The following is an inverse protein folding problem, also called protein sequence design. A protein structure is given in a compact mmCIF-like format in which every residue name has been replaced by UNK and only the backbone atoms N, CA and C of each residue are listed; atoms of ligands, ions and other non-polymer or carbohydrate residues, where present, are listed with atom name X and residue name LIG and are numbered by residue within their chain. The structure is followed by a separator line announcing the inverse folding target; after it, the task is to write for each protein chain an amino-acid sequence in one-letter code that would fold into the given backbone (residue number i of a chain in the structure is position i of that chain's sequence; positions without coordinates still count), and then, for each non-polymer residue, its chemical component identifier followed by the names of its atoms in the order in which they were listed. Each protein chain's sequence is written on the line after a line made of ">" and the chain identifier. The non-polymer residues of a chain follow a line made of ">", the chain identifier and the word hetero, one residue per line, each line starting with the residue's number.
data_IF_202398824116
#
_entry.id   IF_202398824116
#
_cell.length_a   1.000
_cell.length_b   1.000
_cell.length_c   1.000
_cell.angle_alpha   90.00
_cell.angle_beta   90.00
_cell.angle_gamma   90.00
#
_symmetry.space_group_name_H-M   'P 1'
#
loop_
_entity.id
_entity.type
_entity.pdbx_description
1 polymer ?
#
# COMPACT_ATOMS: atom_id res chain seq x y z
N UNK A 1 22.20 -93.91 35.86
CA UNK A 1 22.51 -92.64 35.14
C UNK A 1 21.54 -91.42 34.67
N UNK A 2 21.49 -90.50 35.55
CA UNK A 2 20.15 -89.20 35.05
C UNK A 2 20.97 -88.28 34.47
N UNK A 3 19.95 -88.04 33.69
CA UNK A 3 20.22 -86.61 32.34
C UNK A 3 19.30 -85.79 32.70
N UNK A 4 20.31 -84.95 32.88
CA UNK A 4 19.88 -83.80 33.53
C UNK A 4 19.40 -82.65 32.33
N UNK A 5 18.09 -82.02 32.07
CA UNK A 5 17.53 -81.43 31.34
C UNK A 5 18.13 -79.56 31.60
N UNK A 6 18.86 -79.30 30.56
CA UNK A 6 19.07 -77.73 30.65
C UNK A 6 17.95 -77.37 30.08
N UNK A 7 17.10 -76.52 30.38
CA UNK A 7 16.03 -75.71 29.98
C UNK A 7 16.58 -74.07 29.40
N UNK A 8 16.99 -74.13 27.92
CA UNK A 8 17.40 -72.85 27.71
C UNK A 8 16.61 -71.47 27.82
N UNK A 9 16.58 -70.44 28.50
CA UNK A 9 15.85 -69.39 29.07
C UNK A 9 15.74 -68.50 27.34
N UNK A 10 14.46 -68.74 26.39
CA UNK A 10 14.45 -67.52 25.25
C UNK A 10 15.16 -65.62 25.71
N UNK A 11 15.59 -65.98 24.55
CA UNK A 11 16.11 -63.90 24.98
C UNK A 11 14.59 -62.78 24.77
N UNK A 12 14.64 -62.62 25.83
CA UNK A 12 13.75 -61.12 26.34
C UNK A 12 13.80 -60.30 24.40
N UNK A 13 12.53 -60.33 24.08
CA UNK A 13 12.46 -59.05 22.84
C UNK A 13 13.04 -57.86 23.66
N UNK A 14 13.31 -57.40 22.79
CA UNK A 14 14.02 -55.46 23.13
C UNK A 14 12.26 -54.99 23.27
N UNK A 15 11.78 -54.18 24.28
CA UNK A 15 10.97 -52.93 24.04
C UNK A 15 11.06 -52.27 22.89
N UNK A 16 10.21 -51.80 21.81
CA UNK A 16 10.23 -50.54 20.96
C UNK A 16 10.60 -49.08 21.72
N UNK A 17 11.54 -48.89 21.95
CA UNK A 17 12.12 -47.41 22.35
C UNK A 17 11.51 -46.76 21.58
N UNK A 18 10.40 -46.35 21.01
CA UNK A 18 9.79 -45.04 20.82
C UNK A 18 10.44 -43.77 21.10
N UNK A 19 11.92 -43.63 20.39
CA UNK A 19 13.31 -42.80 20.82
C UNK A 19 12.68 -42.07 20.97
N UNK A 20 13.45 -40.45 21.97
CA UNK A 20 13.04 -39.17 21.73
C UNK A 20 12.83 -38.58 20.80
N UNK A 21 12.85 -38.68 19.43
CA UNK A 21 12.65 -37.74 18.48
C UNK A 21 11.02 -38.00 18.38
N UNK A 22 9.94 -38.26 18.97
CA UNK A 22 8.73 -38.63 19.04
C UNK A 22 8.22 -37.48 19.87
N UNK A 23 8.79 -37.41 21.26
CA UNK A 23 8.48 -36.45 22.57
C UNK A 23 9.13 -34.72 21.78
N UNK A 24 10.44 -34.92 20.89
CA UNK A 24 11.13 -33.70 20.56
C UNK A 24 9.87 -33.39 19.23
N UNK A 25 9.34 -34.16 18.17
CA UNK A 25 8.46 -33.55 17.35
C UNK A 25 7.59 -33.29 18.13
N UNK A 26 6.54 -33.89 19.05
CA UNK A 26 5.50 -33.87 19.79
C UNK A 26 5.62 -32.10 20.81
N UNK A 27 6.91 -31.76 20.99
CA UNK A 27 7.35 -30.70 21.86
C UNK A 27 7.41 -29.38 21.08
N UNK A 28 7.71 -29.80 19.86
CA UNK A 28 7.61 -28.74 18.78
C UNK A 28 6.38 -28.54 18.07
N UNK A 29 5.63 -29.56 17.95
CA UNK A 29 4.11 -29.27 17.32
C UNK A 29 3.25 -28.27 18.68
N UNK A 30 3.83 -29.03 19.95
CA UNK A 30 2.93 -28.23 21.32
C UNK A 30 2.95 -26.20 20.94
N UNK A 31 4.59 -26.36 20.60
CA UNK A 31 5.04 -25.13 20.91
C UNK A 31 4.75 -24.50 20.05
N UNK A 32 4.88 -24.29 18.39
CA UNK A 32 4.06 -24.04 17.55
C UNK A 32 2.44 -23.77 17.52
N UNK A 33 1.80 -24.30 18.19
CA UNK A 33 0.31 -24.00 18.86
C UNK A 33 0.10 -23.44 20.09
N UNK A 34 1.62 -22.99 21.16
CA UNK A 34 1.18 -22.53 22.25
C UNK A 34 1.63 -21.11 22.26
N UNK A 35 2.84 -20.83 21.26
CA UNK A 35 3.52 -19.73 21.26
C UNK A 35 2.56 -18.45 20.71
N UNK A 36 1.65 -18.76 19.70
CA UNK A 36 0.86 -17.60 19.32
C UNK A 36 -0.18 -16.67 20.39
N UNK A 37 -0.01 -17.61 21.32
CA UNK A 37 -1.47 -17.45 22.44
C UNK A 37 -0.59 -17.23 23.66
N UNK A 38 0.88 -17.05 23.58
CA UNK A 38 1.66 -16.43 25.15
C UNK A 38 1.53 -15.00 24.73
N UNK A 39 2.31 -13.87 26.05
CA UNK A 39 2.25 -12.99 25.41
C UNK A 39 4.04 -12.95 25.38
N UNK A 40 4.52 -13.75 25.14
CA UNK A 40 5.92 -13.53 24.08
C UNK A 40 5.68 -13.61 22.82
N UNK A 41 4.80 -14.11 22.17
CA UNK A 41 4.24 -13.27 20.93
C UNK A 41 4.41 -12.48 19.91
N UNK A 42 4.29 -11.20 20.98
CA UNK A 42 3.57 -9.57 21.12
C UNK A 42 5.13 -9.04 21.18
N UNK A 43 5.86 -9.60 21.72
CA UNK A 43 7.15 -9.53 21.83
C UNK A 43 7.98 -9.32 20.85
N UNK A 44 7.76 -10.61 19.88
CA UNK A 44 8.87 -11.28 18.43
C UNK A 44 7.57 -10.48 17.43
N UNK A 45 6.78 -10.35 17.78
CA UNK A 45 5.71 -9.47 16.32
C UNK A 45 6.18 -8.06 16.39
N UNK A 46 6.80 -7.67 14.99
CA UNK A 46 6.83 -6.47 14.28
C UNK A 46 5.83 -5.79 15.30
N UNK A 47 6.01 -4.37 15.63
CA UNK A 47 4.79 -3.38 16.10
C UNK A 47 4.52 -3.47 14.15
N UNK A 48 2.89 -3.54 14.65
CA UNK A 48 1.93 -3.89 13.35
C UNK A 48 1.25 -1.80 13.28
N UNK A 49 2.52 -1.10 12.64
CA UNK A 49 2.06 0.32 11.95
C UNK A 49 2.45 0.07 11.24
N UNK A 50 1.53 -0.29 9.86
CA UNK A 50 1.24 -0.09 8.55
C UNK A 50 0.33 1.09 7.94
N UNK A 51 -0.07 1.39 9.17
CA UNK A 51 -1.07 2.80 8.91
C UNK A 51 -0.35 4.22 8.77
N UNK A 52 -0.81 5.11 8.19
CA UNK A 52 -0.49 6.19 7.55
C UNK A 52 -0.29 6.81 8.35
N UNK A 53 0.59 7.52 9.08
CA UNK A 53 0.41 8.47 10.45
C UNK A 53 0.19 9.78 9.67
N UNK A 54 -0.65 10.22 10.09
CA UNK A 54 -0.86 11.39 9.28
C UNK A 54 -1.10 12.34 10.23
N UNK A 55 -0.86 12.28 11.81
CA UNK A 55 -0.84 13.27 12.73
C UNK A 55 0.31 14.55 12.41
N UNK A 56 1.12 14.00 11.67
CA UNK A 56 2.31 14.99 11.10
C UNK A 56 1.93 16.16 9.81
N UNK A 57 1.40 15.70 9.71
CA UNK A 57 0.85 16.30 7.97
C UNK A 57 0.37 17.63 8.26
N UNK A 58 1.15 18.10 8.08
CA UNK A 58 0.84 19.87 7.92
C UNK A 58 1.52 20.78 6.95
N UNK A 59 1.03 21.69 6.99
CA UNK A 59 1.51 22.70 5.42
C UNK A 59 2.61 22.99 5.64
N UNK A 60 3.64 23.20 4.95
CA UNK A 60 4.97 23.19 4.52
C UNK A 60 6.23 22.22 5.05
N UNK A 61 5.42 20.67 6.18
CA UNK A 61 6.20 19.85 6.84
C UNK A 61 6.55 19.05 5.09
N UNK A 62 6.93 17.64 5.38
CA UNK A 62 7.37 16.85 4.61
C UNK A 62 7.03 15.82 5.35
N UNK A 63 6.62 14.33 5.22
CA UNK A 63 6.09 13.23 5.32
C UNK A 63 5.83 12.32 4.22
N UNK A 64 5.69 10.95 5.14
CA UNK A 64 5.67 9.76 4.36
C UNK A 64 4.26 9.18 3.94
N UNK A 65 3.75 8.93 3.06
CA UNK A 65 2.44 8.20 2.53
C UNK A 65 3.17 7.10 1.75
N UNK A 66 1.85 5.91 1.94
CA UNK A 66 2.04 4.72 0.83
C UNK A 66 0.45 4.85 0.29
N UNK A 67 0.52 4.70 -0.92
CA UNK A 67 -0.53 5.36 -2.26
C UNK A 67 -0.93 4.29 -2.81
N UNK A 68 -1.95 3.68 -2.90
CA UNK A 68 -2.85 2.75 -3.82
C UNK A 68 -2.87 3.09 -5.06
N UNK A 69 -2.57 2.58 -6.09
CA UNK A 69 -2.60 3.14 -7.57
C UNK A 69 -2.78 1.61 -8.68
N UNK A 70 -3.52 2.49 -9.52
CA UNK A 70 -3.59 1.65 -10.59
C UNK A 70 -3.28 2.48 -12.12
N UNK A 71 -2.43 1.85 -13.01
CA UNK A 71 -1.79 2.68 -14.13
C UNK A 71 -2.96 3.51 -14.32
N UNK A 72 -3.92 3.11 -14.78
CA UNK A 72 -4.97 4.13 -15.63
C UNK A 72 -5.25 5.64 -14.53
N UNK A 73 -5.35 5.12 -13.28
CA UNK A 73 -5.32 6.41 -11.90
C UNK A 73 -4.85 7.88 -12.75
N UNK A 74 -3.88 7.62 -13.60
CA UNK A 74 -2.86 8.74 -14.81
C UNK A 74 -4.23 9.99 -15.23
N UNK A 75 -5.24 9.52 -16.31
CA UNK A 75 -6.18 9.80 -16.89
C UNK A 75 -7.53 10.19 -16.01
N UNK A 76 -7.77 8.81 -14.94
CA UNK A 76 -9.00 8.91 -14.56
C UNK A 76 -9.38 9.75 -13.33
N UNK A 77 -8.49 9.94 -12.86
CA UNK A 77 -8.74 10.80 -11.52
C UNK A 77 -8.84 12.36 -11.51
N UNK A 78 -9.73 13.11 -10.91
CA UNK A 78 -9.81 14.58 -10.89
C UNK A 78 -10.26 14.86 -9.73
N UNK A 79 -9.90 16.11 -9.59
CA UNK A 79 -10.68 16.78 -8.63
C UNK A 79 -11.15 18.39 -8.78
N UNK A 80 -12.26 19.01 -8.01
CA UNK A 80 -12.52 19.91 -8.61
C UNK A 80 -12.26 21.14 -7.39
N UNK A 81 -11.59 22.31 -7.44
CA UNK A 81 -10.80 23.28 -6.60
C UNK A 81 -10.66 24.69 -7.04
N UNK A 82 -11.01 25.95 -6.78
CA UNK A 82 -10.79 27.01 -7.04
C UNK A 82 -9.47 27.36 -7.26
N UNK A 83 -8.46 27.01 -6.11
CA UNK A 83 -7.10 27.61 -5.46
C UNK A 83 -6.30 26.59 -6.07
N UNK A 84 -5.28 27.44 -6.32
CA UNK A 84 -4.13 26.96 -6.66
C UNK A 84 -3.18 26.60 -5.61
N UNK A 85 -2.41 25.22 -5.44
CA UNK A 85 -0.81 24.95 -4.66
C UNK A 85 0.29 25.23 -5.40
N UNK A 86 1.16 25.52 -4.57
CA UNK A 86 2.23 25.56 -5.73
C UNK A 86 2.79 25.49 -6.95
N UNK A 87 1.51 26.47 -7.04
CA UNK A 87 1.73 26.40 -8.75
C UNK A 87 0.80 25.18 -9.93
N UNK A 88 0.45 24.10 -8.75
CA UNK A 88 -0.11 22.60 -9.26
C UNK A 88 -2.11 23.52 -8.97
N UNK A 89 -2.24 23.01 -9.92
CA UNK A 89 -4.84 23.03 -9.74
C UNK A 89 -4.90 21.74 -10.09
N UNK A 90 -6.34 21.17 -9.41
CA UNK A 90 -6.78 20.63 -10.09
C UNK A 90 -7.32 20.59 -11.29
N UNK A 91 -8.12 19.91 -11.97
CA UNK A 91 -8.58 19.77 -13.64
C UNK A 91 -9.26 20.78 -13.50
N UNK A 92 -10.55 21.04 -12.61
CA UNK A 92 -11.58 21.92 -12.61
C UNK A 92 -11.78 22.98 -11.66
N UNK A 93 -11.89 23.95 -11.69
CA UNK A 93 -12.51 24.58 -10.99
C UNK A 93 -13.80 24.56 -10.07
N UNK A 94 -14.45 23.88 -10.40
CA UNK A 94 -16.07 23.87 -10.47
C UNK A 94 -16.69 22.57 -11.03
N UNK A 95 -17.67 22.00 -10.29
CA UNK A 95 -18.34 21.05 -11.60
C UNK A 95 -18.38 20.72 -13.10
N UNK A 96 -18.84 22.24 -13.52
CA UNK A 96 -19.00 22.19 -14.82
C UNK A 96 -17.97 23.14 -14.86
N UNK A 97 -16.85 23.73 -14.39
CA UNK A 97 -15.61 24.41 -15.52
C UNK A 97 -14.71 23.88 -15.08
N UNK A 98 -13.85 23.51 -15.94
CA UNK A 98 -12.58 23.02 -16.12
C UNK A 98 -11.32 24.50 -15.24
N UNK A 99 -10.07 24.37 -15.23
CA UNK A 99 -9.17 25.31 -15.56
C UNK A 99 -9.19 25.60 -17.03
N UNK A 100 -8.94 27.02 -17.65
CA UNK A 100 -8.47 27.60 -18.31
C UNK A 100 -7.22 27.22 -18.42
N UNK A 101 -6.92 26.48 -19.65
CA UNK A 101 -5.16 26.32 -20.11
C UNK A 101 -4.82 27.43 -20.94
N UNK A 102 -3.70 28.42 -20.62
CA UNK A 102 -2.68 29.26 -21.87
C UNK A 102 -2.46 28.94 -22.64
N UNK A 103 -3.10 29.32 -23.76
CA UNK A 103 -2.24 28.84 -25.04
C UNK A 103 -0.96 28.73 -25.29
N UNK A 104 -0.09 29.61 -24.66
CA UNK A 104 1.59 30.27 -24.26
C UNK A 104 1.94 29.17 -23.39
N UNK A 105 1.10 28.15 -22.62
CA UNK A 105 1.89 27.96 -21.93
C UNK A 105 2.31 26.12 -22.43
N UNK A 106 3.71 25.54 -21.42
CA UNK A 106 4.16 24.33 -22.10
C UNK A 106 2.82 23.35 -22.05
N UNK A 107 3.19 22.27 -22.62
CA UNK A 107 2.35 21.24 -22.43
C UNK A 107 2.28 20.41 -21.45
N UNK A 108 1.91 20.16 -20.42
CA UNK A 108 2.01 19.26 -19.01
C UNK A 108 1.62 17.75 -19.25
N UNK A 109 2.29 17.27 -20.40
CA UNK A 109 2.22 16.04 -20.77
C UNK A 109 2.48 14.91 -19.90
N UNK A 110 3.13 15.51 -18.65
CA UNK A 110 3.40 14.56 -17.39
C UNK A 110 2.81 14.81 -16.56
N UNK A 111 1.66 15.62 -16.22
CA UNK A 111 0.52 16.31 -15.10
C UNK A 111 1.48 16.10 -14.24
N UNK A 112 2.85 17.17 -14.38
CA UNK A 112 3.58 17.72 -13.01
C UNK A 112 2.51 18.80 -12.35
N UNK A 113 1.89 19.83 -12.51
CA UNK A 113 1.07 20.28 -12.20
C UNK A 113 0.02 20.55 -11.73
N UNK A 114 -1.01 19.16 -12.28
CA UNK A 114 -2.16 18.53 -12.32
C UNK A 114 -2.48 17.81 -10.62
N UNK A 115 -2.85 18.38 -9.98
CA UNK A 115 -3.73 18.15 -8.48
C UNK A 115 -4.18 16.68 -8.80
N UNK A 116 -4.16 15.46 -8.61
CA UNK A 116 -5.24 14.28 -8.77
C UNK A 116 -5.70 13.83 -7.08
N UNK A 117 -6.79 13.07 -6.81
CA UNK A 117 -7.05 12.61 -5.78
C UNK A 117 -6.38 11.06 -5.27
N UNK A 118 -5.82 10.89 -4.50
CA UNK A 118 -5.63 9.28 -4.13
C UNK A 118 -6.18 8.49 -2.74
N UNK A 119 -6.12 7.73 -2.80
CA UNK A 119 -6.49 6.94 -1.58
C UNK A 119 -4.82 5.82 -0.70
N UNK A 120 -4.73 6.79 0.78
CA UNK A 120 -3.55 5.66 1.68
C UNK A 120 -4.03 4.77 1.32
N UNK A 121 -2.59 3.77 1.55
CA UNK A 121 -2.75 2.20 2.05
C UNK A 121 -2.18 2.45 3.41
N UNK A 122 -2.76 1.38 4.24
CA UNK A 122 -4.21 0.69 4.43
C UNK A 122 -5.46 1.83 4.20
N UNK A 123 -4.95 2.74 5.09
CA UNK A 123 -6.56 3.45 5.64
C UNK A 123 -7.13 4.00 4.88
N UNK A 124 -7.03 4.25 3.76
CA UNK A 124 -8.08 4.71 2.68
C UNK A 124 -8.30 6.10 2.97
N UNK A 125 -7.75 6.86 3.75
CA UNK A 125 -7.78 8.54 3.75
C UNK A 125 -7.59 9.20 2.28
N UNK A 126 -8.23 9.90 2.36
CA UNK A 126 -8.14 11.03 1.13
C UNK A 126 -6.40 11.87 1.13
N UNK A 127 -5.74 11.74 0.43
CA UNK A 127 -4.64 13.12 -0.36
C UNK A 127 -4.70 13.51 -1.23
N UNK A 128 -4.33 14.71 -1.71
CA UNK A 128 -4.65 15.50 -2.92
C UNK A 128 -2.82 15.21 -3.25
N UNK A 129 -2.71 15.02 -4.68
CA UNK A 129 -1.36 14.99 -4.71
C UNK A 129 -0.70 15.46 -6.28
N UNK A 130 -0.31 16.47 -6.54
CA UNK A 130 0.25 16.97 -7.75
C UNK A 130 1.98 16.66 -8.27
N UNK A 131 1.56 16.37 -9.92
CA UNK A 131 2.92 15.47 -10.36
C UNK A 131 3.00 14.47 -9.62
N UNK A 132 2.46 13.23 -9.50
CA UNK A 132 2.69 12.10 -9.01
C UNK A 132 3.61 10.84 -10.28
N UNK A 133 2.32 11.37 -11.20
CA UNK A 133 3.32 10.49 -12.35
C UNK A 133 4.27 10.70 -13.14
N UNK A 134 4.80 12.27 -13.06
CA UNK A 134 6.38 12.74 -13.50
C UNK A 134 7.53 12.30 -12.14
N UNK A 135 6.87 11.45 -11.99
CA UNK A 135 8.11 10.68 -10.59
C UNK A 135 8.89 9.60 -11.40
N UNK A 136 9.90 9.38 -11.56
CA UNK A 136 10.67 8.39 -12.51
C UNK A 136 10.32 7.24 -12.71
N UNK A 137 9.99 6.74 -11.18
CA UNK A 137 9.50 5.25 -11.03
C UNK A 137 7.91 5.09 -11.53
N UNK A 138 7.02 6.12 -11.15
CA UNK A 138 6.08 6.46 -11.55
C UNK A 138 5.57 6.37 -12.93
N UNK A 139 6.88 7.07 -13.85
CA UNK A 139 7.08 7.44 -15.53
C UNK A 139 7.19 5.93 -15.83
N UNK A 140 7.81 5.23 -15.52
CA UNK A 140 8.61 4.01 -15.92
C UNK A 140 7.58 3.00 -15.38
N UNK A 141 6.49 3.40 -14.81
CA UNK A 141 5.73 1.84 -14.43
C UNK A 141 4.90 1.89 -15.49
N UNK A 142 4.46 3.11 -16.13
CA UNK A 142 3.24 4.17 -16.78
C UNK A 142 3.62 3.72 -18.54
N UNK A 143 4.85 3.65 -18.69
CA UNK A 143 5.38 3.56 -19.92
C UNK A 143 5.41 1.67 -20.21
N UNK A 144 5.79 1.19 -19.05
CA UNK A 144 5.78 -0.61 -19.04
C UNK A 144 4.63 -1.36 -19.25
N UNK A 145 3.11 -0.44 -18.63
CA UNK A 145 1.92 -0.76 -18.61
C UNK A 145 0.72 0.04 -18.84
N UNK A 146 0.96 0.57 -19.97
CA UNK A 146 -0.01 1.48 -20.68
C UNK A 146 -1.35 1.42 -20.32
N UNK A 147 -2.15 1.70 -19.33
CA UNK A 147 -3.59 1.80 -19.63
C UNK A 147 -4.57 1.79 -21.25
N UNK A 148 -3.96 2.04 -21.72
CA UNK A 148 -4.92 2.42 -23.39
C UNK A 148 -5.02 1.34 -23.60
N UNK A 149 -7.01 1.29 -23.57
CA UNK A 149 -7.68 0.29 -24.33
C UNK A 149 -7.38 -0.97 -23.20
N UNK A 150 -6.78 -1.17 -22.38
CA UNK A 150 -6.80 -2.03 -21.33
C UNK A 150 -8.51 -1.86 -19.85
N UNK A 151 -9.07 -2.76 -20.28
CA UNK A 151 -9.83 -2.83 -19.16
C UNK A 151 -9.50 -2.47 -17.35
N UNK A 152 -10.23 -1.52 -16.69
CA UNK A 152 -9.61 -1.25 -15.76
C UNK A 152 -9.56 -2.17 -14.55
N UNK A 153 -10.42 -3.20 -14.72
CA UNK A 153 -10.47 -4.24 -13.81
C UNK A 153 -9.25 -5.99 -14.20
N UNK A 154 -8.77 -5.24 -14.96
CA UNK A 154 -7.41 -6.09 -15.62
C UNK A 154 -6.05 -5.93 -15.30
N UNK A 155 -5.83 -4.07 -14.98
CA UNK A 155 -5.06 -3.55 -14.12
C UNK A 155 -4.41 -4.06 -12.98
N UNK A 156 -3.16 -4.19 -13.05
CA UNK A 156 -2.32 -4.66 -11.52
C UNK A 156 -2.31 -3.63 -11.04
N UNK A 157 -3.12 -3.48 -9.41
CA UNK A 157 -3.07 -2.95 -8.31
C UNK A 157 -1.75 -2.78 -7.77
N UNK A 158 -0.99 -1.86 -7.56
CA UNK A 158 0.62 -1.37 -6.52
C UNK A 158 0.49 -0.56 -5.66
N UNK A 159 1.13 -0.58 -4.81
CA UNK A 159 1.48 0.51 -3.82
C UNK A 159 2.48 1.26 -4.26
N UNK A 160 2.80 2.69 -4.06
CA UNK A 160 3.72 3.14 -4.25
C UNK A 160 4.04 4.14 -2.11
N UNK A 161 5.71 3.82 -2.07
CA UNK A 161 6.02 4.53 -0.88
C UNK A 161 6.49 5.80 -1.45
N UNK A 162 5.42 7.21 -0.98
CA UNK A 162 6.68 8.40 -1.22
C UNK A 162 6.64 9.35 -0.09
N UNK A 163 7.71 9.83 -0.20
CA UNK A 163 7.94 11.38 0.60
C UNK A 163 7.59 12.16 -0.07
N UNK A 164 6.41 12.84 0.65
CA UNK A 164 5.68 13.71 0.02
C UNK A 164 5.68 15.25 1.00
N UNK A 165 6.40 16.76 -0.34
CA UNK A 165 6.08 17.36 0.75
C UNK A 165 4.97 18.50 0.50
N UNK A 166 4.40 18.60 1.64
CA UNK A 166 2.49 19.00 2.20
C UNK A 166 2.69 20.61 1.45
N UNK A 167 1.62 20.76 0.83
CA UNK A 167 1.65 22.67 0.11
C UNK A 167 0.93 23.17 0.35
N UNK A 168 -0.65 22.32 0.66
CA UNK A 168 -1.48 22.97 1.15
C UNK A 168 -2.82 22.01 1.91
N UNK A 169 -3.33 22.56 2.40
CA UNK A 169 -4.96 21.92 2.61
C UNK A 169 -6.23 22.62 2.09
N UNK A 170 -7.28 21.59 1.85
CA UNK A 170 -8.44 21.61 1.13
C UNK A 170 -9.46 21.49 2.07
N UNK A 171 -10.35 22.20 1.95
CA UNK A 171 -11.88 21.75 2.91
C UNK A 171 -12.89 21.99 1.71
N UNK A 172 -13.56 20.96 1.93
CA UNK A 172 -15.08 20.51 0.78
C UNK A 172 -14.20 20.30 -0.59
N UNK A 173 -13.19 19.75 -0.70
CA UNK A 173 -12.84 19.04 -2.23
C UNK A 173 -13.66 18.33 -2.91
N UNK A 174 -14.42 18.60 -4.28
CA UNK A 174 -14.80 17.50 -4.79
C UNK A 174 -14.11 16.72 -5.71
N UNK A 175 -14.36 14.96 -5.50
CA UNK A 175 -13.60 14.67 -6.39
C UNK A 175 -14.13 13.59 -7.35
N UNK A 176 -13.51 13.00 -8.48
CA UNK A 176 -14.42 11.83 -9.00
C UNK A 176 -13.15 10.98 -9.25
N UNK A 177 -13.31 9.41 -8.96
CA UNK A 177 -12.63 8.32 -9.84
C UNK A 177 -12.79 7.80 -11.15
N UNK A 178 -13.24 8.12 -11.72
CA UNK A 178 -13.33 8.25 -13.10
C UNK A 178 -13.81 9.34 -14.18
N UNK A 179 -13.46 8.98 -15.30
CA UNK A 179 -14.63 10.32 -16.17
C UNK A 179 -15.70 9.75 -16.63
N UNK A 180 -16.95 10.64 -16.11
CA UNK A 180 -18.38 10.61 -16.27
C UNK A 180 -18.83 10.09 -15.31
N UNK A 181 -18.24 10.17 -14.51
CA UNK A 181 -18.99 9.66 -12.97
C UNK A 181 -19.06 11.20 -12.25
N UNK A 182 -20.19 11.22 -11.10
CA UNK A 182 -20.26 12.26 -10.97
C UNK A 182 -19.24 12.71 -9.77
N UNK A 183 -19.29 14.38 -9.36
CA UNK A 183 -18.55 14.71 -8.70
C UNK A 183 -18.65 13.96 -7.24
N UNK A 184 -18.32 13.93 -6.45
CA UNK A 184 -18.36 13.40 -4.87
C UNK A 184 -17.54 14.10 -3.71
N UNK A 185 -18.36 15.37 -3.47
CA UNK A 185 -17.76 15.63 -2.11
C UNK A 185 -17.20 14.96 -1.04
N UNK A 186 -15.87 15.10 -0.58
CA UNK A 186 -15.35 14.81 -0.14
C UNK A 186 -14.36 15.38 1.39
N UNK A 187 -14.19 14.95 2.25
CA UNK A 187 -13.90 15.85 3.72
C UNK A 187 -12.55 16.69 3.15
N UNK A 188 -11.71 17.07 4.48
CA UNK A 188 -10.84 17.78 4.21
C UNK A 188 -9.44 16.60 3.61
N UNK A 189 -8.60 17.62 2.81
CA UNK A 189 -7.40 16.87 2.07
C UNK A 189 -6.02 17.61 2.12
N UNK A 190 -5.00 16.99 2.50
CA UNK A 190 -3.96 17.45 2.08
C UNK A 190 -3.74 17.59 0.71
N UNK A 191 -2.92 18.69 0.39
CA UNK A 191 -2.68 18.94 -0.71
C UNK A 191 -1.04 18.28 -1.02
N UNK A 192 -0.58 17.76 -1.98
CA UNK A 192 0.91 17.30 -1.41
C UNK A 192 1.73 17.30 -2.94
N UNK A 193 2.92 17.47 -2.83
CA UNK A 193 3.98 17.15 -3.92
C UNK A 193 5.23 16.25 -3.54
N UNK A 194 4.76 15.11 -4.80
CA UNK A 194 6.32 13.74 -4.48
C UNK A 194 7.43 14.33 -4.25
N UNK A 195 8.67 14.26 -3.22
CA UNK A 195 10.21 14.52 -3.11
C UNK A 195 10.69 13.42 -3.40
N UNK A 196 9.86 12.05 -3.46
CA UNK A 196 10.68 10.81 -3.72
C UNK A 196 9.32 9.78 -3.75
N UNK A 197 9.25 9.06 -5.19
CA UNK A 197 8.30 7.69 -5.32
C UNK A 197 8.73 6.60 -5.08
N UNK A 198 8.88 5.53 -4.95
CA UNK A 198 8.97 3.74 -4.81
C UNK A 198 8.00 3.06 -4.98
N UNK A 199 8.09 2.46 -5.94
CA UNK A 199 7.35 0.98 -5.99
C UNK A 199 7.64 0.38 -4.47
N UNK A 200 6.59 0.18 -3.93
CA UNK A 200 6.72 -0.74 -2.47
C UNK A 200 6.90 -1.96 -3.22
N UNK A 201 8.03 -2.78 -2.03
CA UNK A 201 8.25 -4.22 -2.58
C UNK A 201 6.91 -5.29 -2.02
N UNK A 202 6.19 -5.75 -2.96
CA UNK A 202 4.87 -6.97 -2.50
C UNK A 202 5.41 -7.70 -1.16
#
# INVERSE_FOLDING_TARGET
>A
MATTTVRRRRPKEPIPVASGHFLIAAAMLGAMIVLPFSPIANWISPPEKDVTDTAGWQVGSTGKAKVTLITADYELLGCNHPDTFDGARCSHKSDTEAHAKDPSAPLDDNGTNLVQPYRTWPDNKLILIAGLWAEPNMALRLHREPSAGVDQKKLSRFVTDCELKFVGRVENVKVRWSPGQAWVQEGAAMVARPVSCSLSPE
#
